data_IF_259498614961
#
_entry.id   IF_259498614961
#
_cell.length_a   1.000
_cell.length_b   1.000
_cell.length_c   1.000
_cell.angle_alpha   90.00
_cell.angle_beta   90.00
_cell.angle_gamma   90.00
#
_symmetry.space_group_name_H-M   'P 1'
#
loop_
_entity.id
_entity.type
_entity.pdbx_description
1 polymer ?
#
# COMPACT_ATOMS: atom_id res chain seq x y z
N UNK A 1 -16.38 -31.95 26.58
CA UNK A 1 -14.79 -32.41 27.25
C UNK A 1 -14.59 -30.49 28.01
N UNK A 2 -14.07 -30.03 29.03
CA UNK A 2 -13.94 -29.15 28.68
C UNK A 2 -12.55 -28.64 27.46
N UNK A 3 -12.04 -27.33 27.50
CA UNK A 3 -11.39 -27.21 26.19
C UNK A 3 -9.90 -26.69 27.28
N UNK A 4 -9.04 -27.73 26.73
CA UNK A 4 -7.39 -27.93 27.39
C UNK A 4 -7.18 -26.67 27.71
N UNK A 5 -6.44 -26.50 28.89
CA UNK A 5 -5.82 -25.31 29.16
C UNK A 5 -4.22 -25.14 28.24
N UNK A 6 -4.41 -24.06 27.76
CA UNK A 6 -2.75 -24.20 26.68
C UNK A 6 -1.43 -24.23 27.70
N UNK A 7 -0.80 -24.91 27.21
CA UNK A 7 0.71 -25.26 27.86
C UNK A 7 1.63 -23.80 27.80
N UNK A 8 1.88 -23.41 26.49
CA UNK A 8 2.68 -22.22 26.84
C UNK A 8 1.54 -20.92 25.68
N UNK A 9 1.49 -19.67 26.53
CA UNK A 9 1.12 -18.32 25.84
C UNK A 9 2.36 -17.39 26.13
N UNK A 10 1.97 -16.85 24.77
CA UNK A 10 2.65 -15.76 24.03
C UNK A 10 2.18 -14.32 24.70
N UNK A 11 2.32 -13.47 25.58
CA UNK A 11 2.04 -12.07 25.44
C UNK A 11 2.83 -11.23 24.92
N UNK A 12 2.66 -10.10 24.06
CA UNK A 12 3.11 -8.66 23.62
C UNK A 12 2.59 -7.73 24.20
N UNK A 13 3.53 -6.85 24.75
CA UNK A 13 2.50 -5.14 24.89
C UNK A 13 2.53 -4.28 23.60
N UNK A 14 2.99 -4.62 23.03
CA UNK A 14 3.12 -4.17 21.38
C UNK A 14 2.37 -4.39 20.19
N UNK A 15 1.93 -3.67 19.06
CA UNK A 15 1.45 -4.72 17.90
C UNK A 15 2.29 -3.74 16.72
N UNK A 16 2.57 -2.78 16.24
CA UNK A 16 3.87 -2.22 16.23
C UNK A 16 4.92 -2.04 16.35
N UNK A 17 6.28 -2.79 16.45
CA UNK A 17 7.43 -2.41 16.70
C UNK A 17 7.97 -1.71 15.38
N UNK A 18 9.37 -0.91 16.43
CA UNK A 18 9.96 -0.21 15.38
C UNK A 18 11.66 -0.80 15.19
N UNK A 19 12.30 -0.79 14.14
CA UNK A 19 13.99 -1.45 13.68
C UNK A 19 14.26 -0.55 14.92
N UNK A 20 15.86 -1.48 15.20
CA UNK A 20 16.23 -0.94 16.60
C UNK A 20 15.73 -0.51 17.44
N UNK A 21 14.94 -0.91 18.30
CA UNK A 21 14.06 -0.81 19.33
C UNK A 21 13.93 -2.14 19.94
N UNK A 22 14.03 -2.72 21.14
CA UNK A 22 13.58 -3.73 22.19
C UNK A 22 12.03 -4.35 21.74
N UNK A 23 11.95 -5.44 21.44
CA UNK A 23 10.76 -6.25 21.93
C UNK A 23 10.91 -7.35 22.84
N UNK A 24 9.79 -6.50 23.58
CA UNK A 24 9.62 -7.09 25.38
C UNK A 24 8.36 -7.83 24.97
N UNK A 25 8.30 -8.97 25.93
CA UNK A 25 6.72 -9.78 26.55
C UNK A 25 7.14 -10.88 27.11
N UNK A 26 6.03 -11.11 27.44
CA UNK A 26 6.19 -12.63 28.42
C UNK A 26 5.65 -13.95 27.97
N UNK A 27 6.14 -14.88 27.79
CA UNK A 27 5.82 -16.07 28.73
C UNK A 27 5.38 -16.67 29.36
N UNK A 28 3.90 -17.56 29.36
CA UNK A 28 3.12 -17.80 30.58
C UNK A 28 3.12 -19.31 30.03
N UNK A 29 3.91 -20.13 30.88
CA UNK A 29 3.62 -21.53 30.99
C UNK A 29 2.94 -21.84 32.18
N UNK A 30 1.55 -22.71 31.58
CA UNK A 30 0.41 -23.75 32.26
C UNK A 30 1.35 -24.88 32.69
N UNK A 31 1.68 -25.23 33.74
CA UNK A 31 2.31 -26.35 34.29
C UNK A 31 1.77 -27.57 33.74
N UNK A 32 0.24 -28.02 34.11
CA UNK A 32 -0.63 -28.82 33.73
C UNK A 32 -0.30 -29.47 32.49
N UNK A 33 -0.59 -28.12 31.44
CA UNK A 33 -0.53 -28.95 30.34
C UNK A 33 1.01 -29.36 29.88
N UNK A 34 1.99 -28.28 30.37
CA UNK A 34 3.93 -28.45 30.19
C UNK A 34 4.04 -30.20 30.40
N UNK A 35 2.95 -30.74 31.77
CA UNK A 35 3.00 -31.85 32.27
C UNK A 35 2.43 -33.35 31.36
N UNK A 36 1.66 -32.69 31.10
CA UNK A 36 0.39 -33.44 30.14
C UNK A 36 0.67 -33.62 28.36
N UNK A 37 1.84 -32.68 27.81
CA UNK A 37 2.67 -32.64 26.44
C UNK A 37 4.46 -33.20 26.89
N UNK A 38 4.41 -33.44 27.63
CA UNK A 38 5.79 -33.93 27.96
C UNK A 38 7.06 -33.05 27.54
N UNK A 39 6.75 -31.40 28.20
CA UNK A 39 7.46 -30.22 27.66
C UNK A 39 8.57 -30.73 28.70
N UNK A 40 9.55 -30.44 28.00
CA UNK A 40 11.29 -30.72 29.09
C UNK A 40 12.13 -28.91 28.73
N UNK A 41 11.94 -28.47 27.83
CA UNK A 41 12.57 -26.89 27.93
C UNK A 41 11.56 -26.28 27.00
N UNK A 42 11.49 -24.65 27.42
CA UNK A 42 10.49 -23.96 26.64
C UNK A 42 11.68 -22.63 26.28
N UNK A 43 11.45 -22.66 25.07
CA UNK A 43 12.45 -21.54 24.40
C UNK A 43 11.67 -20.48 23.65
N UNK A 44 12.42 -19.11 23.75
CA UNK A 44 11.22 -18.06 23.04
C UNK A 44 12.59 -17.46 21.74
N UNK A 45 11.94 -17.70 20.81
CA UNK A 45 12.86 -17.16 19.69
C UNK A 45 11.90 -16.20 18.47
N UNK A 46 13.26 -15.46 18.61
CA UNK A 46 12.31 -14.13 17.40
C UNK A 46 12.85 -14.16 15.90
N UNK A 47 12.50 -14.57 14.96
CA UNK A 47 12.50 -14.87 13.62
C UNK A 47 12.32 -13.58 12.76
N UNK A 48 12.89 -13.31 11.59
CA UNK A 48 12.67 -12.25 10.12
C UNK A 48 13.31 -12.68 9.11
N UNK A 49 12.31 -13.08 8.49
CA UNK A 49 12.77 -13.30 6.92
C UNK A 49 12.27 -12.68 5.36
N UNK A 50 12.72 -12.22 4.85
CA UNK A 50 12.73 -12.07 3.67
C UNK A 50 12.31 -12.86 2.11
N UNK A 51 10.76 -13.59 1.93
CA UNK A 51 10.77 -14.15 0.96
C UNK A 51 10.22 -13.65 -0.21
N UNK A 52 10.46 -14.51 -0.81
CA UNK A 52 10.45 -14.27 -2.92
C UNK A 52 10.06 -15.69 -3.54
N UNK A 53 8.80 -15.29 -3.88
CA UNK A 53 8.69 -16.07 -5.07
C UNK A 53 8.36 -16.53 -6.55
N UNK A 54 8.50 -16.51 -7.26
CA UNK A 54 8.40 -16.24 -8.72
C UNK A 54 7.56 -17.90 -9.63
N UNK A 55 6.65 -18.15 -10.16
CA UNK A 55 6.04 -19.19 -10.78
C UNK A 55 6.80 -18.93 -12.21
N UNK A 56 7.28 -19.56 -13.08
CA UNK A 56 7.24 -18.91 -14.74
C UNK A 56 6.58 -20.14 -15.62
N UNK A 57 5.81 -20.10 -16.13
CA UNK A 57 5.18 -20.99 -17.14
C UNK A 57 5.66 -20.11 -18.30
N UNK A 58 7.21 -21.38 -18.48
CA UNK A 58 7.96 -21.72 -19.93
C UNK A 58 6.70 -22.30 -20.85
N UNK A 59 6.55 -21.23 -21.93
CA UNK A 59 6.07 -21.87 -22.94
C UNK A 59 6.93 -22.97 -23.99
N UNK A 60 7.24 -24.57 -23.88
CA UNK A 60 8.19 -25.11 -24.59
C UNK A 60 7.04 -25.63 -25.53
N UNK A 61 7.94 -25.23 -27.20
CA UNK A 61 6.93 -26.02 -27.70
C UNK A 61 7.75 -27.36 -27.55
N UNK A 62 6.85 -28.54 -27.24
CA UNK A 62 6.83 -29.84 -27.22
C UNK A 62 7.58 -30.42 -28.08
N UNK A 63 8.28 -31.10 -28.31
CA UNK A 63 9.21 -31.88 -29.13
C UNK A 63 8.43 -33.33 -28.95
N UNK A 64 7.38 -33.34 -30.09
CA UNK A 64 6.42 -34.20 -30.00
C UNK A 64 6.98 -34.55 -31.64
N UNK A 65 7.36 -36.09 -31.91
CA UNK A 65 7.36 -36.71 -33.27
C UNK A 65 5.79 -36.20 -33.54
N UNK A 66 5.42 -36.31 -34.85
CA UNK A 66 3.67 -35.70 -35.15
C UNK A 66 3.22 -34.69 -34.96
N UNK A 67 3.40 -34.07 -35.02
CA UNK A 67 1.81 -33.29 -35.75
C UNK A 67 0.76 -32.88 -35.18
N UNK A 68 0.74 -32.19 -33.93
CA UNK A 68 -0.88 -31.85 -33.34
C UNK A 68 0.25 -30.46 -32.95
N UNK A 69 -0.03 -28.97 -33.31
CA UNK A 69 0.34 -27.73 -32.91
C UNK A 69 -0.52 -27.31 -32.29
N UNK A 70 -1.45 -27.62 -31.16
CA UNK A 70 -2.34 -27.40 -30.64
C UNK A 70 -1.33 -27.97 -28.78
N UNK A 71 -0.64 -28.85 -28.99
CA UNK A 71 -0.78 -29.37 -27.68
C UNK A 71 0.37 -28.35 -27.02
N UNK A 72 0.37 -27.14 -26.60
CA UNK A 72 1.01 -26.54 -25.30
C UNK A 72 1.63 -27.24 -24.30
N UNK A 73 2.31 -27.80 -24.05
CA UNK A 73 2.35 -28.16 -21.98
C UNK A 73 3.06 -26.59 -21.62
N UNK A 74 2.44 -26.40 -20.42
CA UNK A 74 2.89 -25.55 -19.45
C UNK A 74 3.98 -25.93 -18.60
N UNK A 75 4.98 -26.38 -18.60
CA UNK A 75 6.02 -26.32 -17.80
C UNK A 75 6.06 -25.16 -16.72
N UNK A 76 6.29 -25.29 -15.30
CA UNK A 76 5.89 -24.38 -14.17
C UNK A 76 7.24 -24.89 -13.54
N UNK A 77 8.30 -24.10 -13.56
CA UNK A 77 9.38 -23.53 -13.10
C UNK A 77 9.12 -23.02 -11.50
N UNK A 78 9.22 -23.14 -10.57
CA UNK A 78 8.83 -22.67 -9.27
C UNK A 78 10.06 -22.42 -8.76
N UNK A 79 10.29 -20.77 -8.51
CA UNK A 79 11.44 -19.99 -7.80
C UNK A 79 11.44 -19.76 -6.53
N UNK A 80 12.29 -20.09 -5.66
CA UNK A 80 12.15 -19.88 -4.42
C UNK A 80 13.29 -19.13 -3.65
N UNK A 81 13.25 -18.16 -2.84
CA UNK A 81 14.51 -17.34 -2.56
C UNK A 81 13.77 -16.96 -0.90
N UNK A 82 14.65 -17.31 0.38
CA UNK A 82 14.90 -17.05 1.15
C UNK A 82 15.96 -16.34 2.11
N UNK A 83 15.69 -15.24 2.84
CA UNK A 83 16.99 -14.24 3.40
C UNK A 83 16.56 -14.34 4.82
N UNK A 84 17.64 -14.33 5.63
CA UNK A 84 17.16 -14.39 7.19
C UNK A 84 17.46 -12.92 7.24
N UNK A 85 16.60 -12.20 7.68
CA UNK A 85 17.09 -10.83 8.11
C UNK A 85 17.15 -10.72 9.80
N UNK A 86 16.88 -11.22 10.53
CA UNK A 86 16.75 -11.51 12.03
C UNK A 86 17.12 -12.77 12.76
N UNK A 87 17.83 -13.24 13.51
CA UNK A 87 17.51 -14.67 14.06
C UNK A 87 18.09 -14.66 15.38
N UNK A 88 17.50 -13.80 16.47
CA UNK A 88 17.80 -14.55 18.03
C UNK A 88 16.98 -15.78 19.10
N UNK A 89 17.51 -16.04 19.72
CA UNK A 89 16.89 -17.15 20.43
C UNK A 89 17.23 -16.87 22.04
N UNK A 90 16.05 -17.24 23.20
CA UNK A 90 16.27 -17.88 24.36
C UNK A 90 15.79 -18.33 25.10
N UNK A 91 16.91 -19.37 25.80
CA UNK A 91 16.03 -20.31 26.75
C UNK A 91 15.41 -19.83 28.01
N UNK A 92 13.96 -20.23 28.37
CA UNK A 92 13.33 -19.38 29.13
C UNK A 92 13.15 -20.10 30.41
N UNK A 93 13.05 -21.71 30.66
CA UNK A 93 13.02 -22.36 31.09
C UNK A 93 13.28 -24.23 30.67
N UNK A 94 13.77 -24.53 32.14
CA UNK A 94 14.06 -26.32 31.72
C UNK A 94 13.25 -26.80 33.14
N UNK A 95 12.72 -28.41 32.48
CA UNK A 95 12.12 -28.91 34.05
C UNK A 95 12.99 -29.16 34.74
N UNK A 96 12.72 -28.84 35.83
CA UNK A 96 13.55 -28.64 37.46
C UNK A 96 13.99 -27.58 37.84
N UNK A 97 13.81 -26.16 36.82
CA UNK A 97 14.26 -24.66 36.98
C UNK A 97 13.14 -23.70 38.34
N UNK A 98 12.68 -23.48 37.46
CA UNK A 98 11.37 -22.64 38.55
C UNK A 98 10.00 -23.52 38.23
N UNK A 99 9.39 -23.24 39.52
CA UNK A 99 7.59 -24.21 39.86
C UNK A 99 7.10 -22.78 40.10
N UNK A 100 5.70 -23.15 39.67
CA UNK A 100 4.51 -22.29 40.04
C UNK A 100 4.38 -21.79 41.61
N UNK A 101 4.27 -20.74 41.91
CA UNK A 101 3.71 -20.50 43.46
C UNK A 101 2.77 -21.01 44.34
N UNK A 102 3.13 -21.86 45.24
CA UNK A 102 1.77 -22.57 46.01
C UNK A 102 0.14 -21.67 45.58
N UNK A 103 -0.74 -22.68 45.08
CA UNK A 103 -1.81 -22.23 44.87
C UNK A 103 -2.34 -21.85 43.76
N UNK A 104 -0.86 -21.67 42.75
CA UNK A 104 -0.83 -21.51 41.25
C UNK A 104 -0.40 -22.56 40.20
N UNK A 105 -0.78 -22.96 38.86
CA UNK A 105 -0.32 -23.52 38.13
C UNK A 105 0.59 -22.82 37.02
N UNK A 106 0.68 -21.64 37.21
CA UNK A 106 1.36 -21.18 35.78
C UNK A 106 2.62 -20.39 36.39
N UNK A 107 3.60 -20.06 35.78
CA UNK A 107 4.59 -19.73 35.77
C UNK A 107 5.05 -18.36 34.30
N UNK A 108 5.38 -17.30 34.92
CA UNK A 108 5.66 -16.40 33.49
C UNK A 108 7.36 -16.02 33.87
N UNK A 109 7.84 -15.99 32.47
CA UNK A 109 9.18 -15.25 32.06
C UNK A 109 8.87 -14.06 31.26
N UNK A 110 9.55 -13.25 31.78
CA UNK A 110 9.88 -12.19 30.83
C UNK A 110 10.99 -12.26 29.70
N UNK A 111 10.46 -11.85 28.62
CA UNK A 111 12.00 -11.87 27.64
C UNK A 111 11.62 -10.62 26.70
N UNK A 112 13.55 -10.23 26.19
CA UNK A 112 13.56 -9.22 25.62
C UNK A 112 14.71 -9.26 24.26
N UNK A 113 14.35 -8.98 23.00
CA UNK A 113 15.18 -8.64 22.11
C UNK A 113 15.68 -7.51 21.72
N UNK A 114 16.79 -7.78 21.34
CA UNK A 114 17.04 -5.96 20.57
C UNK A 114 16.82 -6.10 19.06
N UNK A 115 16.35 -5.67 18.08
CA UNK A 115 16.04 -5.47 17.08
C UNK A 115 17.55 -4.70 16.60
N UNK A 116 17.73 -4.99 14.85
CA UNK A 116 18.65 -4.39 13.94
C UNK A 116 17.74 -3.00 13.79
N UNK A 117 18.85 -1.96 13.95
CA UNK A 117 18.13 -0.63 13.00
C UNK A 117 17.70 -0.77 11.75
N UNK A 118 18.68 -1.85 10.73
CA UNK A 118 18.36 -1.67 9.60
C UNK A 118 17.12 -2.16 8.67
N UNK A 119 16.32 -2.99 9.90
CA UNK A 119 15.03 -4.20 9.02
C UNK A 119 14.33 -3.59 8.31
N UNK A 120 13.89 -4.09 6.91
CA UNK A 120 12.87 -3.47 6.30
C UNK A 120 11.71 -3.74 6.98
N UNK A 121 10.23 -3.06 6.54
CA UNK A 121 9.47 -3.15 7.39
C UNK A 121 8.59 -4.59 6.66
N UNK A 122 7.57 -4.77 8.14
CA UNK A 122 6.80 -6.07 7.42
C UNK A 122 6.05 -5.98 6.22
N UNK A 123 5.46 -6.55 4.84
CA UNK A 123 5.24 -6.73 3.70
C UNK A 123 5.04 -7.96 3.68
N UNK A 124 3.65 -7.98 2.63
CA UNK A 124 2.83 -9.06 2.28
C UNK A 124 2.49 -8.74 1.08
N UNK A 125 2.47 -9.50 -0.12
CA UNK A 125 2.10 -9.27 -1.25
C UNK A 125 2.11 -10.68 -2.15
N UNK A 126 1.15 -10.97 -2.46
CA UNK A 126 0.46 -12.27 -3.40
C UNK A 126 0.22 -12.18 -4.56
N UNK A 127 0.11 -12.79 -5.49
CA UNK A 127 -0.45 -13.47 -6.57
C UNK A 127 -0.29 -14.05 -7.04
N UNK A 128 -1.36 -14.26 -8.42
CA UNK A 128 -1.07 -16.23 -8.91
C UNK A 128 0.03 -16.56 -9.16
N UNK A 129 1.27 -16.08 -9.35
CA UNK A 129 2.61 -16.56 -10.29
C UNK A 129 3.13 -15.99 -9.55
N UNK A 130 3.54 -14.82 -8.17
CA UNK A 130 4.30 -14.11 -7.59
C UNK A 130 3.78 -14.15 -6.25
N UNK A 131 4.55 -14.24 -5.35
CA UNK A 131 4.80 -13.39 -3.77
C UNK A 131 6.05 -13.29 -3.26
N UNK A 132 6.13 -12.31 -2.68
CA UNK A 132 6.52 -11.85 -1.53
C UNK A 132 6.16 -11.05 -0.35
N UNK A 133 7.37 -11.49 0.53
CA UNK A 133 6.88 -11.20 2.00
C UNK A 133 7.86 -10.81 2.88
N UNK A 134 7.98 -10.16 4.13
CA UNK A 134 9.16 -9.42 4.85
C UNK A 134 8.15 -9.85 6.44
N UNK A 135 8.11 -11.09 6.59
CA UNK A 135 7.77 -11.93 7.83
C UNK A 135 8.56 -11.40 8.70
N UNK A 136 8.00 -11.15 10.11
CA UNK A 136 8.95 -11.15 11.81
C UNK A 136 7.60 -11.84 12.51
N UNK A 137 8.18 -13.15 13.15
CA UNK A 137 7.50 -13.24 14.38
C UNK A 137 8.24 -14.00 15.80
N UNK A 138 7.77 -13.58 16.85
CA UNK A 138 7.66 -14.12 18.18
C UNK A 138 7.18 -16.05 17.85
N UNK A 139 8.53 -16.73 18.76
CA UNK A 139 7.75 -18.35 18.58
C UNK A 139 7.99 -18.64 19.79
N UNK A 140 6.99 -19.15 20.98
CA UNK A 140 7.45 -19.56 22.11
C UNK A 140 7.67 -21.63 21.30
N UNK A 141 8.99 -22.15 22.16
CA UNK A 141 8.55 -23.57 21.68
C UNK A 141 9.20 -24.03 22.62
N UNK A 142 7.82 -25.46 22.94
CA UNK A 142 8.01 -26.65 24.04
C UNK A 142 8.91 -27.58 23.61
N UNK A 143 9.70 -28.27 23.63
CA UNK A 143 10.68 -28.82 23.58
C UNK A 143 10.06 -29.62 24.02
N UNK A 144 9.99 -31.14 23.36
CA UNK A 144 9.57 -32.85 23.65
C UNK A 144 10.64 -33.91 23.34
N UNK A 145 10.57 -34.31 24.26
CA UNK A 145 11.66 -35.87 24.25
C UNK A 145 11.09 -36.84 23.10
N UNK A 146 12.21 -37.01 22.88
CA UNK A 146 12.28 -38.38 21.36
C UNK A 146 12.23 -37.98 19.83
N UNK A 147 12.31 -38.43 19.08
CA UNK A 147 12.60 -37.78 17.35
C UNK A 147 11.23 -37.63 16.80
N UNK A 148 10.11 -38.47 17.20
CA UNK A 148 8.59 -38.31 16.22
C UNK A 148 7.88 -37.50 17.08
N UNK A 149 8.28 -36.94 18.34
CA UNK A 149 7.61 -36.22 18.95
C UNK A 149 7.82 -34.86 18.41
N UNK A 150 6.96 -34.04 17.75
CA UNK A 150 6.92 -32.47 16.81
C UNK A 150 6.86 -31.34 18.31
N UNK A 151 7.36 -30.12 18.37
CA UNK A 151 7.89 -29.50 19.03
C UNK A 151 6.54 -28.84 19.54
N UNK A 152 5.92 -28.30 20.75
CA UNK A 152 5.06 -27.46 20.54
C UNK A 152 5.24 -26.18 20.06
N UNK A 153 4.70 -25.58 19.65
CA UNK A 153 4.80 -23.86 19.00
C UNK A 153 3.78 -23.24 19.00
N UNK A 154 3.74 -22.22 19.82
CA UNK A 154 2.89 -20.96 20.01
C UNK A 154 4.11 -19.66 18.84
N UNK A 155 3.52 -19.35 18.04
CA UNK A 155 3.82 -18.25 16.83
C UNK A 155 2.58 -16.67 16.85
N UNK A 156 3.69 -15.58 17.30
CA UNK A 156 2.82 -14.38 17.57
C UNK A 156 3.65 -13.58 16.05
N UNK A 157 2.93 -13.31 15.40
CA UNK A 157 3.54 -12.29 13.63
C UNK A 157 3.76 -11.09 14.77
N UNK A 158 4.37 -10.30 14.33
CA UNK A 158 5.09 -8.14 14.03
C UNK A 158 4.46 -7.99 13.35
N UNK A 159 4.23 -6.82 13.22
CA UNK A 159 4.34 -5.56 12.73
C UNK A 159 5.73 -4.76 12.80
N UNK A 160 6.89 -4.99 11.73
CA UNK A 160 8.43 -4.12 12.40
C UNK A 160 7.87 -2.64 10.91
N UNK A 161 8.16 -1.85 11.52
CA UNK A 161 8.19 -0.45 10.46
C UNK A 161 9.67 0.01 11.18
N UNK A 162 10.73 0.71 9.74
CA UNK A 162 11.94 1.47 10.22
C UNK A 162 11.73 2.52 11.53
N UNK A 163 12.79 2.58 11.88
CA UNK A 163 12.72 3.98 12.76
C UNK A 163 12.87 5.11 11.87
N UNK A 164 11.87 6.25 11.72
CA UNK A 164 12.42 7.47 11.25
C UNK A 164 11.93 8.80 11.99
N UNK A 165 13.08 9.23 12.25
CA UNK A 165 13.01 10.37 13.24
C UNK A 165 12.89 11.81 12.29
N UNK A 166 13.50 11.63 10.86
CA UNK A 166 13.38 12.28 9.42
C UNK A 166 11.87 12.66 9.56
N UNK A 167 10.85 11.42 9.35
CA UNK A 167 9.27 11.62 9.04
C UNK A 167 8.82 11.89 9.94
N UNK A 168 9.31 11.90 11.20
CA UNK A 168 8.25 12.54 12.40
C UNK A 168 8.50 14.36 12.36
N UNK A 169 9.38 14.58 11.78
CA UNK A 169 9.79 16.35 11.10
C UNK A 169 8.34 16.66 10.65
N UNK A 170 8.58 15.60 9.41
CA UNK A 170 7.72 15.87 8.17
C UNK A 170 6.61 15.88 8.81
N UNK A 171 5.99 14.69 9.36
CA UNK A 171 4.32 14.42 10.17
C UNK A 171 3.82 15.70 11.43
N UNK A 172 5.32 16.50 12.12
CA UNK A 172 4.86 17.79 12.58
C UNK A 172 4.57 18.54 11.59
N UNK A 173 5.46 19.03 10.40
CA UNK A 173 5.35 19.73 9.84
C UNK A 173 3.64 19.74 8.31
N UNK A 174 2.98 18.50 8.20
CA UNK A 174 2.13 17.97 7.70
C UNK A 174 0.71 18.46 8.28
N UNK A 175 1.20 18.30 9.96
CA UNK A 175 0.07 18.54 10.38
C UNK A 175 -0.01 19.82 10.92
N UNK A 176 0.66 20.58 10.74
CA UNK A 176 1.06 22.30 10.84
C UNK A 176 -0.08 22.94 9.24
N UNK A 177 0.29 22.54 8.40
CA UNK A 177 -0.52 22.69 6.90
C UNK A 177 -2.33 22.54 6.95
N UNK A 178 -2.84 23.54 8.21
CA UNK A 178 -4.34 23.41 8.08
C UNK A 178 -5.22 24.06 7.43
N UNK A 179 -4.35 24.60 6.15
CA UNK A 179 -4.76 25.01 5.07
C UNK A 179 -4.36 25.39 3.66
N UNK A 180 -4.49 25.36 2.48
CA UNK A 180 -4.05 24.74 0.84
C UNK A 180 -3.49 26.34 1.03
N UNK A 181 -3.37 27.28 2.16
CA UNK A 181 -2.82 28.74 1.81
C UNK A 181 -1.09 28.52 2.18
N UNK A 182 -1.03 27.37 3.03
CA UNK A 182 0.41 27.27 3.97
C UNK A 182 1.80 27.54 3.06
N UNK A 183 2.34 28.35 3.42
CA UNK A 183 3.69 28.50 2.48
C UNK A 183 4.77 26.90 2.20
N UNK A 184 4.12 26.06 2.15
CA UNK A 184 4.39 24.82 2.06
C UNK A 184 4.44 24.76 0.46
N UNK A 185 5.70 24.78 -0.11
CA UNK A 185 5.69 24.56 -1.97
C UNK A 185 5.07 23.09 -2.12
N UNK A 186 4.10 23.16 -3.55
CA UNK A 186 3.44 22.37 -4.10
C UNK A 186 4.08 21.35 -4.80
N UNK A 187 4.08 19.93 -4.87
CA UNK A 187 4.99 19.29 -5.90
C UNK A 187 3.78 19.02 -6.74
N UNK A 188 3.73 19.24 -8.29
CA UNK A 188 2.19 19.20 -9.51
C UNK A 188 3.42 18.10 -10.30
N UNK A 189 2.27 17.15 -10.36
CA UNK A 189 2.55 16.40 -11.83
C UNK A 189 1.47 16.61 -12.56
N UNK A 190 1.67 16.60 -14.11
CA UNK A 190 0.52 17.02 -15.23
C UNK A 190 0.72 16.01 -16.17
N UNK A 191 0.04 15.69 -16.72
CA UNK A 191 0.00 15.32 -18.35
C UNK A 191 -1.15 15.91 -19.12
N UNK A 192 -1.01 15.66 -20.56
CA UNK A 192 -2.11 16.10 -21.22
C UNK A 192 -2.60 15.42 -22.31
N UNK A 193 -3.76 14.92 -22.87
CA UNK A 193 -4.33 14.09 -23.70
C UNK A 193 -4.70 14.54 -24.73
N UNK A 194 -4.86 14.12 -26.01
CA UNK A 194 -5.98 14.26 -27.03
C UNK A 194 -6.97 12.96 -27.40
N UNK A 195 -8.37 13.67 -26.85
CA UNK A 195 -9.28 12.53 -27.04
C UNK A 195 -10.57 12.74 -27.70
N UNK A 196 -11.62 11.71 -28.00
CA UNK A 196 -12.72 12.05 -29.32
C UNK A 196 -13.65 11.55 -29.18
N UNK A 197 -14.69 12.42 -29.42
CA UNK A 197 -16.33 11.39 -28.97
C UNK A 197 -16.16 9.72 -29.73
N UNK A 198 -15.89 9.94 -30.72
CA UNK A 198 -15.65 8.88 -31.53
C UNK A 198 -15.02 8.62 -32.92
N UNK A 199 -14.76 7.32 -33.54
CA UNK A 199 -13.79 6.67 -34.50
C UNK A 199 -13.62 7.68 -35.79
N UNK A 200 -14.38 8.84 -35.47
CA UNK A 200 -14.41 9.91 -36.19
C UNK A 200 -14.45 11.25 -35.80
N UNK A 201 -14.05 12.25 -36.16
CA UNK A 201 -14.11 13.62 -35.12
C UNK A 201 -12.50 14.54 -34.97
N UNK A 202 -12.96 15.71 -34.81
CA UNK A 202 -11.77 16.51 -34.40
C UNK A 202 -11.32 16.00 -33.07
N UNK A 203 -10.07 16.42 -32.53
CA UNK A 203 -9.80 16.14 -31.26
C UNK A 203 -9.52 17.11 -30.44
N UNK A 204 -10.22 17.02 -29.08
CA UNK A 204 -10.44 18.00 -27.89
C UNK A 204 -9.10 17.46 -26.78
N UNK A 205 -8.72 18.56 -25.92
CA UNK A 205 -7.89 18.12 -25.35
C UNK A 205 -8.25 18.45 -23.49
N UNK A 206 -7.64 17.55 -23.52
CA UNK A 206 -7.67 17.20 -21.84
C UNK A 206 -6.22 17.23 -20.81
N UNK A 207 -6.35 18.20 -19.58
CA UNK A 207 -5.18 17.88 -19.32
C UNK A 207 -5.93 18.16 -17.80
N UNK A 208 -5.16 17.21 -16.97
CA UNK A 208 -5.23 17.17 -15.63
C UNK A 208 -3.84 16.86 -14.93
N UNK A 209 -4.11 17.24 -13.59
CA UNK A 209 -3.14 18.32 -12.58
C UNK A 209 -3.26 17.60 -11.02
N UNK A 210 -1.97 17.15 -10.55
CA UNK A 210 -2.43 16.43 -9.25
C UNK A 210 -1.62 17.47 -8.55
N UNK A 211 -1.62 17.75 -7.55
CA UNK A 211 -1.00 18.47 -6.25
C UNK A 211 -0.79 18.15 -5.08
N UNK A 212 0.50 17.93 -4.45
CA UNK A 212 0.52 17.52 -2.97
C UNK A 212 1.23 18.30 -2.37
N UNK A 213 1.78 18.31 -1.19
CA UNK A 213 2.46 19.65 -0.46
C UNK A 213 4.53 18.52 -0.92
N UNK A 214 4.68 19.54 -1.61
CA UNK A 214 6.37 19.19 -2.04
C UNK A 214 7.42 18.73 -0.84
N UNK A 215 7.36 17.51 -0.35
CA UNK A 215 7.96 16.92 0.96
C UNK A 215 8.79 15.85 0.16
N UNK A 216 9.52 15.31 0.71
CA UNK A 216 11.15 14.23 0.25
C UNK A 216 10.33 13.14 0.93
N UNK A 217 9.23 12.42 1.32
CA UNK A 217 8.55 11.58 1.66
C UNK A 217 7.15 12.02 3.02
N UNK A 218 6.65 11.00 2.28
CA UNK A 218 5.20 10.55 2.79
C UNK A 218 4.68 10.12 4.01
N UNK A 219 5.10 10.44 5.51
CA UNK A 219 4.35 9.71 6.44
C UNK A 219 3.38 8.73 7.10
N UNK A 220 3.55 7.64 7.43
CA UNK A 220 1.75 6.79 7.47
C UNK A 220 1.20 7.77 8.72
N UNK A 221 -0.05 7.20 8.81
CA UNK A 221 -1.07 8.10 9.23
C UNK A 221 -1.14 9.32 9.65
N UNK A 222 -0.42 9.96 9.28
CA UNK A 222 -1.10 11.75 8.72
C UNK A 222 -2.10 11.68 7.40
N UNK A 223 -2.74 13.23 7.76
CA UNK A 223 -3.64 13.93 6.59
C UNK A 223 -2.57 14.44 5.66
N UNK A 224 -2.50 13.99 4.13
CA UNK A 224 -2.13 14.93 3.68
C UNK A 224 -3.21 15.13 2.53
N UNK A 225 -2.73 16.64 2.63
CA UNK A 225 -3.73 17.79 1.51
C UNK A 225 -3.27 16.96 -0.01
N UNK A 226 -4.15 16.85 -0.58
CA UNK A 226 -4.09 17.00 -2.54
C UNK A 226 -5.22 18.19 -3.40
N UNK A 227 -4.61 18.30 -4.40
CA UNK A 227 -5.39 19.04 -5.38
C UNK A 227 -5.79 18.56 -6.06
N UNK A 228 -6.35 18.11 -7.39
CA UNK A 228 -6.65 17.37 -8.74
C UNK A 228 -7.40 18.35 -9.49
N UNK A 229 -6.86 18.89 -10.52
CA UNK A 229 -7.11 19.82 -11.30
C UNK A 229 -7.68 19.79 -12.72
N UNK A 230 -8.60 19.48 -13.51
CA UNK A 230 -9.07 18.62 -14.40
C UNK A 230 -9.10 20.07 -15.60
N UNK A 231 -8.99 20.14 -16.84
CA UNK A 231 -9.08 21.14 -17.60
C UNK A 231 -9.54 20.59 -19.16
N UNK A 232 -10.67 20.82 -19.55
CA UNK A 232 -10.82 20.38 -21.12
C UNK A 232 -10.53 21.73 -21.94
N UNK A 233 -10.35 21.57 -22.90
CA UNK A 233 -10.29 22.19 -24.00
C UNK A 233 -11.37 21.73 -25.23
N UNK A 234 -12.20 21.97 -25.78
CA UNK A 234 -12.91 21.44 -26.72
C UNK A 234 -12.72 21.52 -28.03
N UNK A 235 -12.85 20.14 -29.07
CA UNK A 235 -12.21 21.06 -30.42
C UNK A 235 -12.89 22.49 -30.60
N UNK A 236 -12.42 22.82 -32.24
CA UNK A 236 -12.71 23.97 -32.60
C UNK A 236 -14.38 24.30 -33.09
N UNK A 237 -15.22 25.01 -32.43
CA UNK A 237 -16.69 25.27 -33.03
C UNK A 237 -16.73 26.68 -33.94
N UNK A 238 -17.46 27.08 -34.74
CA UNK A 238 -18.10 27.72 -35.07
C UNK A 238 -18.61 29.08 -34.26
N UNK A 239 -19.02 29.93 -33.72
CA UNK A 239 -19.47 30.31 -32.66
C UNK A 239 -20.91 30.21 -32.66
N UNK A 240 -21.70 30.33 -33.92
CA UNK A 240 -23.04 29.78 -33.79
C UNK A 240 -23.31 28.53 -33.53
N UNK A 241 -22.41 27.64 -33.81
CA UNK A 241 -22.47 26.45 -33.18
C UNK A 241 -22.34 26.03 -31.58
N UNK A 242 -21.19 26.85 -31.23
CA UNK A 242 -21.21 26.81 -29.56
C UNK A 242 -22.19 27.62 -29.40
N UNK A 243 -22.95 28.52 -29.40
CA UNK A 243 -24.30 29.42 -29.11
C UNK A 243 -25.67 28.14 -28.85
N UNK A 244 -25.67 27.25 -30.34
CA UNK A 244 -26.25 26.25 -30.10
C UNK A 244 -26.35 25.22 -29.06
N UNK A 245 -25.01 25.35 -28.67
CA UNK A 245 -25.13 24.43 -27.35
C UNK A 245 -26.28 24.71 -26.14
N UNK A 246 -26.94 23.43 -25.57
CA UNK A 246 -27.68 24.43 -24.32
C UNK A 246 -26.79 24.39 -22.72
N UNK A 247 -26.78 26.02 -22.10
CA UNK A 247 -26.31 26.20 -21.11
C UNK A 247 -25.94 25.41 -19.73
N UNK A 248 -27.17 24.21 -20.04
CA UNK A 248 -26.90 23.17 -18.82
C UNK A 248 -25.87 21.97 -19.49
N UNK A 249 -25.59 22.02 -20.79
CA UNK A 249 -25.03 20.65 -20.91
C UNK A 249 -23.49 20.62 -21.04
N UNK A 250 -22.56 19.92 -20.75
CA UNK A 250 -21.38 20.21 -20.96
C UNK A 250 -21.00 20.23 -22.08
N UNK A 251 -19.74 20.82 -22.48
CA UNK A 251 -19.16 20.93 -23.75
C UNK A 251 -18.29 19.26 -24.09
N UNK A 252 -17.87 18.85 -24.71
CA UNK A 252 -17.54 17.86 -25.30
C UNK A 252 -15.72 17.99 -25.22
N UNK A 253 -14.80 17.31 -24.26
CA UNK A 253 -15.16 16.50 -23.46
C UNK A 253 -15.39 17.31 -21.55
N UNK A 254 -16.43 16.12 -21.55
CA UNK A 254 -17.39 16.91 -20.17
C UNK A 254 -15.95 16.68 -18.89
N UNK A 255 -16.22 17.85 -18.16
CA UNK A 255 -15.29 17.05 -16.84
C UNK A 255 -15.97 16.87 -15.99
N UNK A 256 -15.46 15.74 -14.72
CA UNK A 256 -15.91 15.39 -13.70
C UNK A 256 -16.41 16.26 -12.75
N UNK A 257 -18.04 16.23 -12.74
CA UNK A 257 -18.47 17.12 -11.64
C UNK A 257 -18.49 16.77 -10.25
N UNK A 258 -18.12 15.64 -9.73
CA UNK A 258 -17.83 14.50 -8.36
C UNK A 258 -16.80 14.36 -8.55
N UNK A 259 -16.77 14.02 -7.30
CA UNK A 259 -15.36 13.06 -7.15
C UNK A 259 -15.57 11.39 -7.24
N UNK A 260 -16.56 11.20 -7.29
CA UNK A 260 -16.74 9.60 -7.62
C UNK A 260 -16.64 9.20 -8.96
N UNK A 261 -16.72 10.60 -10.07
CA UNK A 261 -16.50 10.09 -11.51
C UNK A 261 -15.10 10.23 -11.56
N UNK A 262 -14.13 10.29 -11.07
CA UNK A 262 -12.64 9.87 -10.91
C UNK A 262 -12.21 8.87 -10.31
N UNK A 263 -10.94 7.90 -10.27
CA UNK A 263 -10.35 7.58 -9.79
C UNK A 263 -9.20 7.51 -9.04
N UNK A 264 -8.88 7.92 -7.76
CA UNK A 264 -7.85 8.28 -6.92
C UNK A 264 -7.17 7.05 -6.46
N UNK A 265 -6.25 6.54 -6.48
CA UNK A 265 -5.27 5.57 -6.01
C UNK A 265 -3.80 5.44 -5.63
N UNK A 266 -3.48 4.72 -4.45
CA UNK A 266 -2.06 4.12 -4.20
C UNK A 266 -1.97 3.02 -4.71
N UNK A 267 -0.91 2.94 -6.13
CA UNK A 267 -0.21 1.91 -6.46
C UNK A 267 1.03 2.09 -5.79
N UNK A 268 1.73 0.74 -5.68
CA UNK A 268 2.47 -0.61 -5.22
C UNK A 268 3.02 -0.33 -6.88
N UNK A 269 4.58 -0.35 -7.36
CA UNK A 269 5.60 -0.87 -7.77
C UNK A 269 6.27 -2.15 -6.99
N UNK A 270 6.46 -3.04 -7.13
CA UNK A 270 7.11 -4.29 -6.78
C UNK A 270 8.45 -4.55 -8.19
N UNK A 271 9.46 -5.04 -6.98
CA UNK A 271 10.85 -5.59 -7.74
C UNK A 271 11.08 -6.86 -7.02
N UNK A 272 10.15 -8.09 -7.54
CA UNK A 272 10.71 -8.90 -7.14
C UNK A 272 11.49 -9.99 -7.63
N UNK A 273 12.76 -10.46 -6.82
CA UNK A 273 13.75 -11.25 -7.56
C UNK A 273 13.49 -12.76 -6.13
N UNK A 274 14.14 -13.58 -7.46
CA UNK A 274 13.88 -14.91 -6.95
C UNK A 274 14.98 -15.66 -7.54
N UNK A 275 16.09 -16.18 -7.29
CA UNK A 275 17.37 -16.28 -7.61
C UNK A 275 17.84 -15.63 -9.24
N UNK A 276 17.38 -16.37 -10.18
CA UNK A 276 17.81 -15.52 -11.48
C UNK A 276 16.63 -14.65 -12.09
N UNK A 277 15.35 -15.25 -11.53
CA UNK A 277 14.24 -14.02 -12.05
C UNK A 277 13.68 -13.37 -11.74
N UNK A 278 13.72 -12.40 -11.92
CA UNK A 278 12.74 -10.95 -11.79
C UNK A 278 11.58 -10.66 -12.48
N UNK A 279 11.16 -9.68 -11.78
CA UNK A 279 9.72 -9.68 -11.77
C UNK A 279 9.20 -8.12 -11.61
N UNK A 280 8.38 -7.39 -11.94
CA UNK A 280 8.00 -5.81 -11.60
C UNK A 280 6.34 -5.94 -11.68
N UNK A 281 5.67 -6.39 -10.76
CA UNK A 281 4.34 -6.12 -10.55
C UNK A 281 3.76 -4.93 -10.25
N UNK A 282 3.05 -4.52 -10.50
CA UNK A 282 1.93 -3.32 -10.24
C UNK A 282 0.90 -3.92 -9.44
N UNK A 283 0.42 -3.39 -7.96
CA UNK A 283 -1.02 -3.96 -7.74
C UNK A 283 -1.27 -2.21 -6.81
N UNK A 284 -2.64 -2.34 -6.97
CA UNK A 284 -3.42 -1.60 -6.39
C UNK A 284 -3.43 -1.85 -4.55
N UNK A 285 -3.04 -0.60 -3.78
CA UNK A 285 -2.95 -0.71 -2.34
C UNK A 285 -4.20 0.03 -1.60
N UNK A 286 -4.41 0.94 -2.26
CA UNK A 286 -5.84 1.79 -1.66
C UNK A 286 -6.50 2.43 -2.51
N UNK A 287 -7.81 2.44 -2.63
CA UNK A 287 -8.14 3.35 -3.28
C UNK A 287 -9.18 4.80 -2.41
N UNK A 288 -8.79 6.17 -2.82
CA UNK A 288 -9.23 7.20 -1.58
C UNK A 288 -10.84 7.59 -1.95
N UNK A 289 -11.08 7.01 -3.12
CA UNK A 289 -12.63 7.30 -3.32
C UNK A 289 -14.05 6.81 -2.98
N UNK A 290 -13.71 5.71 -2.35
CA UNK A 290 -14.94 4.56 -1.95
C UNK A 290 -14.53 4.19 -0.52
N UNK A 291 -15.99 5.40 -0.01
CA UNK A 291 -15.88 4.74 1.43
C UNK A 291 -16.03 6.32 2.59
N UNK A 292 -15.45 7.40 2.30
CA UNK A 292 -15.92 8.63 2.48
C UNK A 292 -16.63 9.19 2.64
N UNK A 293 -17.64 10.05 3.79
CA UNK A 293 -18.57 10.67 3.57
C UNK A 293 -18.33 11.97 2.71
N UNK A 294 -19.32 12.47 1.81
CA UNK A 294 -19.45 13.45 0.53
C UNK A 294 -18.89 14.50 1.04
N UNK A 295 -18.86 15.04 2.51
CA UNK A 295 -18.30 16.24 3.81
C UNK A 295 -16.80 16.79 3.43
N UNK A 296 -16.01 15.12 2.72
CA UNK A 296 -14.37 15.33 3.06
C UNK A 296 -13.83 15.89 1.75
N UNK A 297 -14.74 16.33 0.53
CA UNK A 297 -14.28 16.60 -0.39
C UNK A 297 -14.98 18.01 -0.91
N UNK A 298 -13.85 19.00 -1.25
CA UNK A 298 -14.21 20.36 -1.91
C UNK A 298 -14.06 20.17 -3.68
N UNK A 299 -15.20 20.61 -4.33
CA UNK A 299 -15.56 20.33 -5.52
C UNK A 299 -15.92 21.94 -6.19
N UNK A 300 -15.08 22.77 -6.84
CA UNK A 300 -15.29 23.62 -7.45
C UNK A 300 -15.48 23.14 -9.18
N UNK A 301 -16.52 23.49 -9.34
CA UNK A 301 -16.54 22.90 -10.90
C UNK A 301 -17.51 24.60 -12.05
N UNK A 302 -16.68 25.94 -11.94
CA UNK A 302 -16.84 26.65 -12.57
C UNK A 302 -17.80 26.63 -13.74
N UNK A 303 -18.59 27.23 -14.30
CA UNK A 303 -18.88 27.63 -15.24
C UNK A 303 -18.31 27.62 -16.91
N UNK A 304 -18.54 26.92 -18.21
CA UNK A 304 -17.52 26.79 -19.35
C UNK A 304 -17.56 27.87 -19.95
N UNK A 305 -16.30 28.33 -20.19
CA UNK A 305 -15.69 29.57 -20.61
C UNK A 305 -15.61 29.34 -22.24
N UNK A 306 -15.99 30.27 -22.76
CA UNK A 306 -15.78 30.21 -24.19
C UNK A 306 -14.48 30.87 -24.95
N UNK A 307 -13.44 30.58 -25.58
CA UNK A 307 -11.79 31.30 -25.59
C UNK A 307 -12.40 31.10 -27.11
N UNK A 308 -12.43 32.56 -27.84
CA UNK A 308 -11.94 32.92 -29.38
C UNK A 308 -10.49 32.09 -29.55
N UNK A 309 -10.46 31.78 -31.15
CA UNK A 309 -9.10 31.71 -31.82
C UNK A 309 -8.94 32.84 -32.50
N UNK A 310 -7.75 33.01 -31.97
CA UNK A 310 -6.96 34.20 -32.47
C UNK A 310 -6.58 34.12 -34.08
N UNK A 311 -7.86 34.91 -34.67
CA UNK A 311 -7.25 34.23 -36.24
C UNK A 311 -5.72 34.36 -36.58
N UNK A 312 -5.45 33.62 -36.86
CA UNK A 312 -3.70 33.73 -37.72
C UNK A 312 -3.62 34.46 -39.00
N UNK A 313 -3.57 35.29 -39.09
CA UNK A 313 -3.23 36.27 -40.27
C UNK A 313 -4.12 37.09 -41.23
N UNK A 314 -5.24 37.04 -40.70
CA UNK A 314 -6.51 37.28 -41.73
C UNK A 314 -7.00 38.79 -41.54
N UNK A 315 -6.66 39.82 -41.68
CA UNK A 315 -6.88 41.72 -41.86
C UNK A 315 -7.61 42.03 -40.33
N UNK A 316 -6.18 42.57 -39.64
CA UNK A 316 -6.22 43.45 -38.46
C UNK A 316 -7.62 44.49 -38.58
N UNK A 317 -8.23 44.53 -39.63
CA UNK A 317 -9.02 46.08 -39.99
C UNK A 317 -10.55 45.35 -39.51
N UNK A 318 -10.75 44.42 -39.14
CA UNK A 318 -12.01 43.52 -38.94
C UNK A 318 -12.24 42.99 -37.16
N UNK A 319 -11.38 43.53 -36.27
CA UNK A 319 -10.94 42.80 -35.03
C UNK A 319 -12.12 43.30 -34.12
N UNK A 320 -13.58 44.11 -34.49
CA UNK A 320 -14.12 44.67 -33.65
C UNK A 320 -15.27 43.64 -33.53
N UNK A 321 -15.78 43.02 -34.57
CA UNK A 321 -17.37 42.12 -34.99
C UNK A 321 -16.77 40.96 -35.20
N UNK A 322 -17.09 40.63 -33.11
CA UNK A 322 -17.50 39.06 -33.07
C UNK A 322 -18.87 38.22 -34.27
N UNK A 323 -18.33 37.83 -35.73
CA UNK A 323 -19.40 37.11 -36.32
C UNK A 323 -19.84 36.41 -36.12
N UNK A 324 -20.60 35.36 -36.41
CA UNK A 324 -21.31 34.17 -36.04
C UNK A 324 -20.50 32.95 -36.68
N UNK A 325 -19.37 33.06 -38.08
CA UNK A 325 -18.40 32.14 -37.83
C UNK A 325 -16.86 32.84 -37.61
N UNK A 326 -16.58 33.55 -36.37
CA UNK A 326 -15.37 33.14 -35.39
C UNK A 326 -15.48 31.96 -34.97
N UNK A 327 -14.46 31.53 -34.87
CA UNK A 327 -13.87 30.15 -33.81
C UNK A 327 -13.08 30.33 -33.24
N UNK A 328 -13.98 29.54 -32.19
CA UNK A 328 -13.08 29.12 -30.56
C UNK A 328 -12.84 27.75 -29.95
N UNK A 329 -13.06 27.75 -29.00
CA UNK A 329 -13.18 26.45 -27.94
C UNK A 329 -14.02 26.80 -26.50
N UNK A 330 -14.57 25.62 -26.24
CA UNK A 330 -15.33 25.82 -24.80
C UNK A 330 -14.18 24.98 -23.84
N UNK A 331 -13.39 26.20 -22.80
CA UNK A 331 -12.88 25.73 -22.09
C UNK A 331 -13.59 25.19 -20.59
N UNK A 332 -13.10 23.94 -19.73
CA UNK A 332 -14.20 23.46 -18.71
C UNK A 332 -13.38 23.22 -17.93
N UNK A 333 -13.44 23.43 -16.09
CA UNK A 333 -12.30 23.16 -15.26
C UNK A 333 -13.74 22.71 -14.35
N UNK A 334 -12.43 21.49 -13.65
CA UNK A 334 -12.65 21.24 -12.35
C UNK A 334 -11.61 20.68 -11.12
N UNK A 335 -11.40 21.08 -10.54
CA UNK A 335 -11.21 20.88 -9.19
C UNK A 335 -11.56 20.38 -7.96
N UNK A 336 -11.16 19.81 -7.24
CA UNK A 336 -10.91 18.59 -6.06
C UNK A 336 -10.35 18.73 -5.40
N UNK A 337 -10.51 19.37 -3.91
CA UNK A 337 -9.67 19.00 -2.69
C UNK A 337 -9.95 18.35 -1.63
N UNK A 338 -8.92 17.46 -1.01
CA UNK A 338 -9.42 16.64 0.08
C UNK A 338 -7.89 16.52 0.62
N UNK A 339 -7.96 15.41 1.55
CA UNK A 339 -6.62 14.76 2.30
C UNK A 339 -6.97 13.29 2.31
N UNK A 340 -5.70 12.67 2.11
CA UNK A 340 -5.61 10.84 2.46
C UNK A 340 -4.40 10.45 3.31
N UNK A 341 -5.19 9.81 4.11
CA UNK A 341 -3.86 9.08 4.85
C UNK A 341 -3.47 7.56 4.66
N UNK A 342 -2.08 7.52 4.79
CA UNK A 342 -1.16 6.19 4.28
C UNK A 342 -1.23 5.44 5.40
N UNK A 343 -1.71 3.66 5.23
CA UNK A 343 -1.63 2.94 6.59
C UNK A 343 -1.13 1.37 5.59
N UNK A 344 -0.19 1.69 4.57
CA UNK A 344 0.49 0.28 4.14
C UNK A 344 2.05 0.03 4.58
N UNK A 345 2.76 -0.53 4.03
CA UNK A 345 4.29 -0.75 4.73
C UNK A 345 4.79 0.31 4.10
N UNK A 346 5.88 1.33 4.59
CA UNK A 346 6.55 2.25 4.03
C UNK A 346 7.75 1.61 2.49
N UNK A 347 8.11 2.40 1.68
CA UNK A 347 8.87 2.46 0.93
C UNK A 347 10.12 1.59 1.61
N UNK A 348 10.62 0.46 0.83
CA UNK A 348 11.89 -0.07 0.81
C UNK A 348 12.65 -0.60 -0.16
N UNK A 349 13.97 -1.07 0.31
CA UNK A 349 14.15 -2.36 -0.56
C UNK A 349 15.11 -2.85 -0.34
N UNK A 350 15.34 -4.66 -0.34
CA UNK A 350 16.27 -5.56 0.41
C UNK A 350 16.57 -6.09 -1.43
N UNK A 351 17.48 -7.44 -1.07
CA UNK A 351 18.08 -7.90 -1.76
C UNK A 351 17.57 -8.80 -3.43
N UNK A 352 16.32 -8.92 -2.26
CA UNK A 352 15.28 -9.59 -3.44
C UNK A 352 13.40 -8.94 -3.83
N UNK A 353 13.96 -7.89 -2.50
CA UNK A 353 12.03 -7.30 -2.82
C UNK A 353 12.15 -5.88 -3.07
N UNK A 354 11.97 -5.23 -3.79
CA UNK A 354 12.06 -3.75 -3.58
C UNK A 354 10.67 -2.97 -3.77
N UNK A 355 10.00 -2.13 -2.81
CA UNK A 355 8.63 -1.85 -2.70
C UNK A 355 8.64 -0.46 -2.92
N UNK A 356 8.25 0.41 -3.98
CA UNK A 356 7.85 1.84 -4.51
C UNK A 356 6.45 2.06 -4.77
N UNK A 357 5.78 3.19 -4.69
CA UNK A 357 4.31 3.76 -4.54
C UNK A 357 4.62 4.98 -5.59
N UNK A 358 3.21 4.76 -6.34
CA UNK A 358 2.90 5.93 -6.94
C UNK A 358 1.52 6.39 -6.66
N UNK A 359 0.94 7.51 -6.56
CA UNK A 359 -0.54 8.25 -6.84
C UNK A 359 -0.98 7.85 -8.01
N UNK A 360 -2.52 7.42 -8.30
CA UNK A 360 -2.21 7.64 -9.58
C UNK A 360 -3.81 7.90 -9.57
N UNK A 361 -4.03 8.80 -10.64
CA UNK A 361 -5.49 9.40 -11.01
C UNK A 361 -6.08 8.82 -12.15
N UNK A 362 -7.12 8.32 -12.06
CA UNK A 362 -8.13 7.86 -13.58
C UNK A 362 -9.01 8.62 -14.09
N UNK A 363 -9.05 9.67 -14.84
CA UNK A 363 -10.44 10.22 -15.06
C UNK A 363 -10.91 9.52 -16.42
N UNK A 364 -12.59 8.66 -16.29
CA UNK A 364 -13.02 8.32 -17.86
C UNK A 364 -13.30 9.56 -18.63
N UNK A 365 -13.31 9.36 -19.33
CA UNK A 365 -14.01 10.29 -20.64
C UNK A 365 -14.75 9.43 -21.47
N UNK A 366 -16.20 9.85 -21.96
CA UNK A 366 -17.11 9.26 -22.82
C UNK A 366 -16.22 9.16 -24.20
N UNK A 367 -16.15 7.54 -24.99
CA UNK A 367 -16.01 6.96 -25.79
C UNK A 367 -14.22 6.02 -25.70
N UNK A 368 -14.10 5.26 -26.97
CA UNK A 368 -13.57 4.28 -26.64
C UNK A 368 -11.67 4.70 -26.08
N UNK A 369 -11.29 4.17 -24.93
CA UNK A 369 -9.77 4.28 -24.87
C UNK A 369 -9.34 6.22 -24.42
N UNK A 370 -10.47 6.77 -24.10
CA UNK A 370 -10.36 8.37 -23.58
C UNK A 370 -9.96 8.38 -22.16
N UNK A 371 -9.87 7.07 -21.55
CA UNK A 371 -9.62 7.10 -20.08
C UNK A 371 -8.28 7.71 -19.60
N UNK A 372 -8.17 9.08 -19.49
CA UNK A 372 -7.02 9.66 -19.16
C UNK A 372 -6.47 8.98 -17.86
N UNK A 373 -4.83 8.86 -17.98
CA UNK A 373 -4.09 8.30 -16.41
C UNK A 373 -2.58 9.34 -16.06
N UNK A 374 -3.01 9.80 -15.07
CA UNK A 374 -1.44 10.22 -14.23
C UNK A 374 -0.99 9.72 -13.07
N UNK A 375 0.22 9.40 -13.07
CA UNK A 375 0.95 8.64 -11.82
C UNK A 375 2.10 9.58 -11.39
N UNK A 376 2.03 9.72 -10.23
CA UNK A 376 3.07 10.72 -9.79
C UNK A 376 3.67 9.40 -8.65
N UNK A 377 4.88 9.30 -9.05
CA UNK A 377 5.91 8.95 -7.67
C UNK A 377 6.04 9.48 -6.48
N UNK A 378 6.16 8.83 -5.14
CA UNK A 378 6.06 8.67 -3.82
C UNK A 378 6.93 8.14 -2.99
N UNK A 379 7.94 8.60 -1.82
CA UNK A 379 8.70 7.70 -1.07
C UNK A 379 7.73 7.72 0.09
N UNK A 380 7.21 6.87 0.26
CA UNK A 380 6.32 6.30 1.70
C UNK A 380 7.71 6.68 3.39
N UNK A 381 7.36 7.04 3.91
CA UNK A 381 8.04 6.82 5.02
C UNK A 381 7.29 6.30 6.48
N UNK A 382 7.68 5.84 7.89
CA UNK A 382 7.16 5.17 8.46
C UNK A 382 6.94 6.35 9.89
N UNK A 383 7.25 7.92 9.54
CA UNK A 383 6.90 8.63 10.79
C UNK A 383 7.12 8.25 12.28
N UNK A 384 7.87 7.19 12.55
CA UNK A 384 7.87 6.54 13.68
C UNK A 384 8.78 5.80 14.29
N UNK A 385 8.89 6.79 15.62
CA UNK A 385 10.69 6.48 16.20
C UNK A 385 10.50 5.58 17.52
N UNK A 386 9.22 5.20 17.88
CA UNK A 386 8.85 4.46 19.23
C UNK A 386 7.81 3.77 18.85
N UNK A 387 7.96 2.44 19.38
CA UNK A 387 6.85 1.02 19.35
C UNK A 387 5.41 1.90 19.60
N UNK A 388 4.63 1.02 19.27
CA UNK A 388 2.85 1.61 19.11
C UNK A 388 2.39 0.96 20.43
N UNK A 389 2.30 1.41 21.33
CA UNK A 389 1.39 0.39 22.53
C UNK A 389 0.44 -0.19 22.01
N UNK A 390 0.05 -1.13 22.07
CA UNK A 390 -1.14 -2.00 21.98
C UNK A 390 -2.57 -1.39 23.21
N UNK A 391 -3.21 -0.75 22.34
CA UNK A 391 -4.35 0.08 23.61
C UNK A 391 -5.38 -1.86 23.96
N UNK A 392 -5.09 -2.09 24.99
CA UNK A 392 -6.24 -2.89 25.34
C UNK A 392 -7.42 -1.79 25.32
N UNK A 393 -8.68 -2.09 24.43
CA UNK A 393 -9.87 -1.09 24.65
C UNK A 393 -10.14 -0.86 26.06
N UNK A 394 -10.11 0.40 26.56
CA UNK A 394 -10.68 0.67 27.93
C UNK A 394 -11.35 2.14 27.46
N UNK A 395 -11.21 2.54 25.83
CA UNK A 395 -12.01 3.36 25.23
C UNK A 395 -11.97 5.00 25.23
N UNK A 396 -10.69 5.36 25.69
CA UNK A 396 -9.92 6.78 24.87
C UNK A 396 -8.91 7.35 24.64
N UNK A 397 -8.09 6.51 24.25
CA UNK A 397 -6.71 7.32 23.45
C UNK A 397 -6.56 7.64 22.11
N UNK A 398 -5.89 8.28 21.23
CA UNK A 398 -5.72 8.69 19.88
C UNK A 398 -5.27 7.02 19.63
N UNK A 399 -5.42 6.11 18.77
CA UNK A 399 -5.20 5.47 18.32
C UNK A 399 -4.63 5.78 16.78
N UNK A 400 -3.38 4.88 16.67
CA UNK A 400 -2.71 4.58 15.46
C UNK A 400 -2.88 3.45 15.03
N UNK A 401 -3.77 3.91 13.75
CA UNK A 401 -4.57 2.33 13.38
C UNK A 401 -3.28 1.41 12.84
N UNK A 402 -3.61 0.16 12.93
CA UNK A 402 -2.15 -0.98 12.62
C UNK A 402 -1.91 -1.20 10.96
N UNK A 403 -0.69 -1.01 10.71
CA UNK A 403 -0.40 -0.99 9.57
C UNK A 403 -1.10 -2.85 8.70
N UNK A 404 -1.35 -1.88 7.48
CA UNK A 404 -2.42 -2.68 6.91
C UNK A 404 -1.54 -3.73 6.45
N UNK A 405 -1.73 -4.54 7.10
CA UNK A 405 -1.44 -6.06 6.45
C UNK A 405 -2.37 -6.73 6.12
N UNK A 406 -2.33 -7.88 5.33
CA UNK A 406 -3.15 -8.26 4.77
C UNK A 406 -3.40 -9.65 5.87
N UNK A 407 -4.31 -10.02 5.94
CA UNK A 407 -5.13 -11.13 7.36
C UNK A 407 -3.95 -12.14 6.81
N UNK A 408 -3.88 -12.81 5.88
CA UNK A 408 -2.99 -14.25 5.68
C UNK A 408 -1.50 -13.50 6.36
N UNK A 409 -0.90 -12.59 6.83
CA UNK A 409 -0.07 -12.08 7.25
C UNK A 409 0.42 -12.53 8.90
N UNK A 410 -0.99 -12.37 9.74
CA UNK A 410 -1.24 -12.52 10.77
C UNK A 410 -1.78 -13.80 11.34
N UNK A 411 -1.95 -14.52 10.42
CA UNK A 411 -1.95 -16.39 10.17
C UNK A 411 -1.18 -17.21 10.81
N UNK A 412 -0.54 -16.74 12.14
CA UNK A 412 0.75 -17.57 12.90
C UNK A 412 0.94 -18.93 12.24
N UNK A 413 -1.01 -19.98 12.01
CA UNK A 413 -0.55 -21.10 11.59
C UNK A 413 -0.40 -21.52 10.28
N UNK A 414 -0.14 -20.62 9.03
CA UNK A 414 0.17 -20.07 7.63
C UNK A 414 1.75 -20.99 7.29
N UNK A 415 1.66 -21.91 6.26
CA UNK A 415 2.47 -22.69 6.16
C UNK A 415 3.65 -22.07 5.79
N UNK A 416 3.68 -20.85 5.38
CA UNK A 416 4.62 -19.62 5.11
C UNK A 416 5.38 -19.45 6.62
N UNK A 417 4.71 -19.70 7.72
CA UNK A 417 5.68 -19.87 9.24
C UNK A 417 6.21 -20.87 8.98
N UNK A 418 6.33 -22.35 8.53
CA UNK A 418 6.93 -23.29 8.57
C UNK A 418 8.17 -23.60 8.62
N UNK A 419 8.87 -22.49 6.79
CA UNK A 419 10.00 -22.84 6.73
C UNK A 419 11.07 -21.73 7.10
N UNK A 420 10.68 -21.16 8.55
CA UNK A 420 11.58 -20.87 9.67
C UNK A 420 11.84 -22.09 10.72
N UNK A 421 11.60 -22.91 10.38
CA UNK A 421 12.36 -24.31 11.38
C UNK A 421 14.03 -24.00 10.93
N UNK A 422 14.36 -23.90 12.45
CA UNK A 422 16.01 -24.47 12.13
C UNK A 422 15.92 -25.39 12.04
#
# INVERSE_FOLDING_TARGET
>A
MAPSVPPITVRLFRTVHVSGCPIEGEVELNFRGIHEEDIQEVHVKLRGVARTYVMHCLQTPKPTHAADPRCITHDKEDHYQHIPLFQGDAILWRRGDAYPPPGSDTLRFPFRFQLKPDLPPSFKFASLSRKASVLYAISAVGVRPGTFNSNHRVRVPLAIVPADPAGVLIREKLNTIRSVESEVGWRTEWNEAKIRRGLWGEYSTVQVLLSIPNLPAYPLHVSIPFIIKIKSISATLARAKADALPADKPAFPAVPVTYEQLTFKLKSKMRIQARAHKDTPTSDVMVFARGATSEAFTADVPPREWVPLESDGGDEKKRGEVGPETKGTWIQRATFQSSFRLDCPPTFSTETIQCDYALAVRVPFPGMGNDFHLDMPIVITSGITAPVLREWSDGSSITCPPLRLPPEYWDGSSLEWMVMKD
#
